data_IF_587755830349
#
_entry.id   IF_587755830349
#
_cell.length_a   1.000
_cell.length_b   1.000
_cell.length_c   1.000
_cell.angle_alpha   90.00
_cell.angle_beta   90.00
_cell.angle_gamma   90.00
#
_symmetry.space_group_name_H-M   'P 1'
#
loop_
_entity.id
_entity.type
_entity.pdbx_description
1 polymer ?
#
# COMPACT_ATOMS: atom_id res chain seq x y z
N UNK A 1 -4.27 18.54 0.82
CA UNK A 1 -4.06 19.08 2.29
C UNK A 1 -2.57 19.07 2.18
N UNK A 2 -2.66 20.43 1.94
CA UNK A 2 -0.86 21.08 1.47
C UNK A 2 -0.09 20.23 0.97
N UNK A 3 -0.53 19.25 -0.25
CA UNK A 3 0.38 18.70 -1.19
C UNK A 3 0.14 17.43 -0.61
N UNK A 4 -0.47 16.99 0.66
CA UNK A 4 -0.77 15.62 0.62
C UNK A 4 -1.95 15.01 0.14
N UNK A 5 -2.23 13.75 -0.06
CA UNK A 5 -3.76 13.27 -0.51
C UNK A 5 -3.84 12.13 0.34
N UNK A 6 -5.23 12.22 0.21
CA UNK A 6 -6.18 11.36 0.72
C UNK A 6 -6.56 10.23 0.10
N UNK A 7 -6.94 8.85 -0.68
CA UNK A 7 -7.70 8.19 -1.64
C UNK A 7 -7.83 6.82 -0.88
N UNK A 8 -9.44 6.59 -1.26
CA UNK A 8 -10.07 5.58 -0.79
C UNK A 8 -10.47 4.37 -2.29
N UNK A 9 -9.80 3.37 -1.92
CA UNK A 9 -10.07 2.16 -2.89
C UNK A 9 -10.32 1.10 -2.20
N UNK A 10 -11.26 0.31 -3.58
CA UNK A 10 -11.94 -1.05 -3.01
C UNK A 10 -11.41 -1.70 -4.22
N UNK A 11 -11.11 -2.82 -4.02
CA UNK A 11 -10.68 -3.66 -5.00
C UNK A 11 -10.74 -4.80 -4.19
N UNK A 12 -10.89 -6.26 -5.47
CA UNK A 12 -10.50 -7.33 -5.41
C UNK A 12 -9.60 -7.95 -6.08
N UNK A 13 -8.57 -7.03 -7.19
CA UNK A 13 -7.46 -7.61 -7.90
C UNK A 13 -5.91 -6.66 -7.49
N UNK A 14 -4.99 -7.87 -7.77
CA UNK A 14 -3.86 -7.02 -7.36
C UNK A 14 -3.48 -5.88 -8.07
N UNK A 15 -2.53 -4.86 -6.85
CA UNK A 15 -2.21 -3.80 -7.77
C UNK A 15 -0.83 -3.74 -8.26
N UNK A 16 -0.30 -3.26 -9.06
CA UNK A 16 1.08 -3.20 -10.19
C UNK A 16 2.08 -3.01 -9.17
N UNK A 17 2.97 -3.61 -9.28
CA UNK A 17 4.60 -3.63 -8.72
C UNK A 17 5.05 -1.94 -8.81
N UNK A 18 5.41 -1.27 -8.11
CA UNK A 18 5.96 0.16 -8.25
C UNK A 18 6.75 0.62 -6.81
N UNK A 19 7.75 1.08 -7.49
CA UNK A 19 8.74 1.82 -6.87
C UNK A 19 8.13 3.01 -6.07
N UNK A 20 8.19 3.79 -4.80
CA UNK A 20 7.79 5.23 -4.20
C UNK A 20 8.87 6.09 -4.22
N UNK A 21 8.00 7.06 -4.99
CA UNK A 21 8.67 8.24 -5.22
C UNK A 21 8.62 9.49 -3.84
N UNK A 22 7.48 9.14 -3.48
CA UNK A 22 7.16 9.77 -2.12
C UNK A 22 6.87 8.88 -0.80
N UNK A 23 6.41 9.64 0.59
CA UNK A 23 6.28 8.22 1.64
C UNK A 23 4.24 8.32 0.92
N UNK A 24 4.23 7.42 1.93
CA UNK A 24 3.24 6.88 1.43
C UNK A 24 2.68 6.15 2.96
N UNK A 25 1.38 5.80 3.37
CA UNK A 25 0.94 5.14 4.55
C UNK A 25 0.30 4.62 3.95
N UNK A 26 -0.32 3.16 3.55
CA UNK A 26 -1.24 2.09 3.43
C UNK A 26 -2.05 1.78 4.32
N UNK A 27 -3.56 1.97 4.67
CA UNK A 27 -4.27 1.14 6.36
C UNK A 27 -5.46 0.27 5.40
N UNK A 28 -5.90 -0.85 5.14
CA UNK A 28 -6.65 -1.70 5.60
C UNK A 28 -8.11 -0.93 6.27
N UNK A 29 -8.93 -0.72 5.48
CA UNK A 29 -10.07 -0.60 6.45
C UNK A 29 -11.46 -1.34 6.71
N UNK A 30 -11.41 -2.57 5.65
CA UNK A 30 -11.67 -3.76 5.52
C UNK A 30 -11.21 -4.85 4.77
N UNK A 31 -11.30 -6.22 4.73
CA UNK A 31 -10.56 -7.16 4.30
C UNK A 31 -9.37 -7.45 4.94
N UNK A 32 -8.43 -8.21 3.42
CA UNK A 32 -7.25 -9.05 4.00
C UNK A 32 -6.70 -8.33 3.11
N UNK A 33 -5.02 -7.70 3.14
CA UNK A 33 -4.55 -7.72 1.74
C UNK A 33 -2.76 -8.60 2.23
N UNK A 34 -2.18 -9.59 1.28
CA UNK A 34 -0.91 -9.42 0.86
C UNK A 34 -0.06 -8.97 0.78
N UNK A 35 0.74 -8.01 1.21
CA UNK A 35 1.71 -6.72 1.01
C UNK A 35 3.05 -7.72 0.75
N UNK A 36 3.57 -8.02 -0.58
CA UNK A 36 4.83 -8.26 -1.03
C UNK A 36 5.70 -6.68 -1.10
N UNK A 37 6.74 -6.83 -0.87
CA UNK A 37 7.54 -5.57 -1.15
C UNK A 37 9.31 -6.23 -1.31
N UNK A 38 10.23 -5.70 -1.50
CA UNK A 38 11.89 -6.02 -1.19
C UNK A 38 12.47 -5.61 -0.09
N UNK A 39 13.61 -5.69 0.35
CA UNK A 39 14.12 -5.60 1.52
C UNK A 39 15.17 -6.10 1.22
N UNK A 40 16.40 -5.26 1.45
CA UNK A 40 17.79 -6.14 0.88
C UNK A 40 17.93 -6.72 -0.16
N UNK A 41 16.99 -6.32 -1.17
CA UNK A 41 17.14 -7.22 -2.59
C UNK A 41 16.36 -8.80 -2.79
N UNK A 42 15.53 -8.92 -1.38
CA UNK A 42 15.01 -10.24 -1.35
C UNK A 42 13.44 -9.89 -1.33
N UNK A 43 12.87 -10.69 -1.79
CA UNK A 43 11.13 -10.56 -1.46
C UNK A 43 11.04 -10.98 -0.58
N UNK A 44 9.80 -10.41 0.35
CA UNK A 44 9.20 -10.61 1.71
C UNK A 44 7.57 -10.41 1.27
N UNK A 45 6.83 -10.71 2.43
CA UNK A 45 5.59 -10.48 2.34
C UNK A 45 5.10 -10.27 3.39
N UNK A 46 4.28 -9.90 4.12
CA UNK A 46 3.18 -9.56 5.03
C UNK A 46 2.22 -9.38 5.28
N UNK A 47 1.17 -10.46 5.74
CA UNK A 47 -0.71 -10.26 5.86
C UNK A 47 -1.33 -8.76 6.67
N UNK A 48 -1.44 -8.14 5.80
CA UNK A 48 -2.50 -7.29 6.44
C UNK A 48 -4.17 -7.29 6.62
N UNK A 49 -4.67 -7.02 7.92
CA UNK A 49 -6.00 -6.78 8.45
C UNK A 49 -6.59 -5.85 8.75
N UNK A 50 -7.41 -5.37 8.94
CA UNK A 50 -8.56 -4.92 9.37
C UNK A 50 -7.67 -3.71 10.52
N UNK A 51 -7.22 -2.42 10.28
CA UNK A 51 -6.35 -1.07 11.32
C UNK A 51 -5.22 -1.49 11.10
N UNK A 52 -4.83 -2.40 10.03
CA UNK A 52 -3.08 -2.63 10.34
C UNK A 52 -2.83 -1.22 9.38
N UNK A 53 -1.75 -1.28 9.37
CA UNK A 53 -0.91 -0.07 8.71
C UNK A 53 0.64 -0.51 7.96
N UNK A 54 0.32 -0.59 6.63
CA UNK A 54 2.38 -0.20 6.21
C UNK A 54 2.40 1.29 5.75
N UNK A 55 3.65 1.20 6.36
CA UNK A 55 4.61 2.72 5.82
C UNK A 55 5.53 2.14 4.84
N UNK A 56 5.55 3.18 3.85
CA UNK A 56 6.06 2.74 2.61
C UNK A 56 6.92 4.21 2.32
N UNK A 57 8.90 3.82 2.44
CA UNK A 57 9.32 5.07 2.50
C UNK A 57 9.82 5.50 0.71
N UNK A 58 10.39 6.65 0.87
CA UNK A 58 10.51 6.71 -0.47
C UNK A 58 11.86 5.47 -0.98
N UNK A 59 11.80 5.41 -2.00
CA UNK A 59 12.75 4.05 -2.76
C UNK A 59 12.03 2.57 -2.40
N UNK A 60 11.24 2.61 -1.29
CA UNK A 60 10.40 0.87 -0.88
C UNK A 60 9.84 0.62 -1.94
N UNK A 61 9.96 -0.27 -2.52
CA UNK A 61 9.54 -1.56 -3.68
C UNK A 61 8.46 -2.28 -3.29
N UNK A 62 7.17 -2.31 -3.39
CA UNK A 62 5.98 -2.79 -2.86
C UNK A 62 4.53 -3.04 -3.80
N UNK A 63 4.04 -4.30 -3.46
CA UNK A 63 2.93 -4.70 -4.58
C UNK A 63 1.76 -5.29 -2.95
N UNK A 64 0.80 -4.75 -3.32
CA UNK A 64 -0.56 -4.66 -2.32
C UNK A 64 -1.41 -6.12 -3.33
N UNK A 65 -1.68 -7.33 -2.92
CA UNK A 65 -2.48 -8.55 -3.26
C UNK A 65 -3.83 -8.54 -2.20
N UNK A 66 -5.01 -8.05 -2.16
CA UNK A 66 -6.30 -8.48 -1.85
C UNK A 66 -6.76 -9.76 -1.73
N UNK A 67 -6.79 -10.16 -0.77
CA UNK A 67 -6.98 -11.61 -0.45
C UNK A 67 -8.71 -11.74 -0.40
N UNK A 68 -9.43 -11.40 -1.82
CA UNK A 68 -10.94 -10.86 -1.74
C UNK A 68 -11.26 -9.79 -1.76
N UNK A 69 -12.58 -9.11 -1.77
CA UNK A 69 -12.48 -7.34 -1.73
C UNK A 69 -11.74 -7.37 -0.18
N UNK A 70 -10.87 -6.04 -0.91
CA UNK A 70 -10.72 -4.87 0.72
C UNK A 70 -10.69 -3.76 -0.08
N UNK A 71 -11.11 -2.85 1.35
CA UNK A 71 -10.98 -1.44 1.25
C UNK A 71 -9.68 -0.77 1.58
N UNK A 72 -9.54 0.30 1.10
CA UNK A 72 -8.37 0.66 1.82
C UNK A 72 -8.31 2.45 1.70
N UNK A 73 -7.13 3.00 2.51
CA UNK A 73 -6.85 4.20 2.83
C UNK A 73 -5.57 4.72 2.01
N UNK A 74 -4.95 5.36 1.23
CA UNK A 74 -3.75 5.78 0.87
C UNK A 74 -4.03 6.67 1.28
N UNK A 75 -2.81 7.52 2.33
CA UNK A 75 -2.12 8.55 2.24
C UNK A 75 -0.61 9.14 1.99
N UNK A 76 -0.89 10.01 0.82
CA UNK A 76 0.67 10.17 0.26
C UNK A 76 1.28 11.60 0.08
N UNK A 77 1.98 11.84 -1.09
CA UNK A 77 2.38 13.11 -1.34
C UNK A 77 1.34 13.13 -2.81
N UNK A 78 0.66 14.33 -3.25
CA UNK A 78 0.05 14.89 -4.42
C UNK A 78 0.65 14.25 -5.33
N UNK A 79 0.01 13.23 -6.51
CA UNK A 79 0.83 13.08 -7.49
C UNK A 79 2.17 11.78 -7.61
N UNK A 80 1.74 11.68 -6.24
CA UNK A 80 3.50 10.30 -6.19
C UNK A 80 2.57 9.16 -6.66
N UNK A 81 3.75 8.34 -6.92
CA UNK A 81 3.15 6.31 -6.99
C UNK A 81 4.23 5.49 -5.64
#
# INVERSE_FOLDING_TARGET
>A
MNGISTRLHWTDQPYKWHVNDGEEVFVVLDGKVEMFFRENGEEASVTLGVGDIFYASVGTEHVAHPVGEARILVVEKEGSV
#
